data_IF_871343585075
#
_entry.id   IF_871343585075
#
_cell.length_a   1.000
_cell.length_b   1.000
_cell.length_c   1.000
_cell.angle_alpha   90.00
_cell.angle_beta   90.00
_cell.angle_gamma   90.00
#
_symmetry.space_group_name_H-M   'P 1'
#
loop_
_entity.id
_entity.type
_entity.pdbx_description
1 polymer ?
#
# COMPACT_ATOMS: atom_id res chain seq x y z
N UNK A 1 8.83 -13.89 5.58
CA UNK A 1 7.49 -12.36 4.98
C UNK A 1 6.23 -13.16 5.11
N UNK A 2 5.51 -12.66 6.58
CA UNK A 2 3.73 -13.50 6.23
C UNK A 2 2.80 -13.03 5.22
N UNK A 3 3.07 -13.26 3.56
CA UNK A 3 2.06 -12.95 3.27
C UNK A 3 0.56 -12.36 3.42
N UNK A 4 0.14 -13.66 4.08
CA UNK A 4 -1.37 -13.68 4.68
C UNK A 4 -1.61 -12.50 5.58
N UNK A 5 -1.02 -12.61 6.93
CA UNK A 5 -1.17 -11.24 7.59
C UNK A 5 -0.95 -9.95 7.24
N UNK A 6 -0.04 -10.05 6.10
CA UNK A 6 0.18 -8.45 5.55
C UNK A 6 -1.54 -8.47 4.45
N UNK A 7 -1.41 -9.40 3.97
CA UNK A 7 -2.76 -9.12 2.98
C UNK A 7 -4.19 -8.74 3.70
N UNK A 8 -4.40 -9.39 5.27
CA UNK A 8 -5.35 -8.96 6.00
C UNK A 8 -5.32 -7.11 6.67
N UNK A 9 -3.92 -7.15 6.77
CA UNK A 9 -3.97 -5.85 7.56
C UNK A 9 -4.04 -4.72 5.92
N UNK A 10 -3.93 -4.88 4.99
CA UNK A 10 -4.11 -3.99 4.09
C UNK A 10 -5.37 -3.99 3.69
N UNK A 11 -6.65 -5.61 3.69
CA UNK A 11 -7.99 -5.32 3.59
C UNK A 11 -8.53 -4.51 4.90
N UNK A 12 -8.09 -4.52 5.78
CA UNK A 12 -8.35 -3.62 6.56
C UNK A 12 -8.32 -2.43 6.65
N UNK A 13 -7.35 -1.89 6.40
CA UNK A 13 -7.47 -0.44 5.86
C UNK A 13 -8.09 -0.39 4.69
N UNK A 14 -7.87 -0.65 3.64
CA UNK A 14 -8.97 -0.33 2.43
C UNK A 14 -10.16 -0.32 2.40
N UNK A 15 -10.75 -1.17 3.71
CA UNK A 15 -12.21 -1.54 3.36
C UNK A 15 -12.67 -2.68 2.57
N UNK A 16 -13.90 -2.41 2.50
CA UNK A 16 -14.38 -3.49 1.29
C UNK A 16 -15.63 -3.03 0.78
N UNK A 17 -16.46 -3.20 -0.51
CA UNK A 17 -16.97 -2.74 -1.03
C UNK A 17 -17.40 -3.78 -2.03
N UNK A 18 -18.48 -4.61 -2.38
CA UNK A 18 -19.00 -5.60 -3.55
C UNK A 18 -19.79 -4.77 -4.46
N UNK A 19 -20.03 -3.87 -4.98
CA UNK A 19 -20.88 -3.21 -5.51
C UNK A 19 -19.35 -1.87 -6.21
N UNK A 20 -19.87 -1.51 -7.49
CA UNK A 20 -19.04 -0.09 -8.06
C UNK A 20 -19.37 0.91 -7.07
N UNK A 21 -18.43 1.84 -6.71
CA UNK A 21 -18.79 2.65 -6.17
C UNK A 21 -17.76 4.08 -6.45
N UNK A 22 -17.89 5.74 -6.39
CA UNK A 22 -17.09 6.33 -6.37
C UNK A 22 -16.29 6.48 -5.28
N UNK A 23 -14.63 6.45 -5.27
CA UNK A 23 -13.99 7.16 -4.22
C UNK A 23 -14.04 8.44 -3.87
N UNK A 24 -13.26 8.87 -3.12
CA UNK A 24 -13.89 10.47 -2.14
C UNK A 24 -12.99 11.44 -3.28
N UNK A 25 -12.52 11.20 -4.30
CA UNK A 25 -12.02 12.24 -5.90
C UNK A 25 -12.84 11.77 -6.74
N UNK A 26 -14.11 10.75 -6.91
CA UNK A 26 -14.91 10.39 -7.60
C UNK A 26 -14.64 9.73 -8.71
N UNK A 27 -13.45 8.68 -9.01
CA UNK A 27 -12.94 7.51 -9.35
C UNK A 27 -13.60 6.07 -9.51
N UNK A 28 -14.83 5.41 -9.99
CA UNK A 28 -14.94 4.41 -9.87
C UNK A 28 -13.87 3.23 -9.19
N UNK A 29 -14.75 2.76 -8.21
CA UNK A 29 -13.81 1.52 -7.25
C UNK A 29 -14.83 0.78 -6.98
N UNK A 30 -14.16 -0.36 -6.68
CA UNK A 30 -14.75 -2.20 -5.98
C UNK A 30 -13.98 -2.64 -5.09
N UNK A 31 -14.63 -3.44 -4.13
CA UNK A 31 -13.65 -4.53 -3.45
C UNK A 31 -13.32 -3.46 -2.80
N UNK A 32 -11.58 -4.02 -2.64
CA UNK A 32 -10.90 -3.66 -1.52
C UNK A 32 -9.82 -2.51 -2.39
N UNK A 33 -10.35 -1.39 -2.78
CA UNK A 33 -10.26 0.11 -2.98
C UNK A 33 -9.37 -0.25 -4.45
N UNK A 34 -9.94 -1.49 -4.81
CA UNK A 34 -9.72 -1.39 -6.78
C UNK A 34 -10.26 -0.59 -7.41
N UNK A 35 -9.10 0.56 -8.02
CA UNK A 35 -9.15 1.81 -9.08
C UNK A 35 -9.51 0.64 -10.52
N UNK A 36 -10.74 1.08 -11.00
CA UNK A 36 -11.01 0.77 -12.22
C UNK A 36 -10.64 1.55 -13.20
N UNK A 37 -9.56 0.53 -14.11
CA UNK A 37 -9.30 1.28 -15.51
C UNK A 37 -10.14 1.20 -16.60
N UNK A 38 -9.72 2.08 -17.39
CA UNK A 38 -10.27 2.13 -18.41
C UNK A 38 -10.78 1.10 -19.58
N UNK A 39 -9.52 0.18 -19.34
CA UNK A 39 -9.84 -1.42 -20.04
C UNK A 39 -10.38 -1.87 -19.47
N UNK A 40 -10.98 -2.20 -18.21
CA UNK A 40 -11.87 -3.12 -17.45
C UNK A 40 -13.25 -2.59 -17.18
N UNK A 41 -14.02 -3.99 -17.34
CA UNK A 41 -15.37 -3.74 -17.79
C UNK A 41 -15.91 -4.06 -15.82
N UNK A 42 -16.74 -3.61 -14.89
CA UNK A 42 -17.91 -3.63 -13.82
C UNK A 42 -19.11 -3.17 -14.55
N UNK A 43 -20.36 -4.22 -14.27
CA UNK A 43 -21.26 -3.29 -13.98
C UNK A 43 -21.87 -2.89 -12.95
N UNK A 44 -22.03 -1.80 -12.78
CA UNK A 44 -22.25 -0.83 -11.68
C UNK A 44 -23.67 -1.25 -10.99
N UNK A 45 -24.69 -2.51 -11.85
CA UNK A 45 -25.60 -2.69 -11.17
C UNK A 45 -25.23 -3.92 -10.30
N UNK A 46 -24.42 -4.40 -10.50
CA UNK A 46 -24.19 -5.91 -10.38
C UNK A 46 -23.06 -6.09 -8.46
N UNK A 47 -23.68 -7.22 -8.11
CA UNK A 47 -23.18 -7.31 -6.37
C UNK A 47 -22.30 -8.55 -7.59
N UNK A 48 -20.35 -8.29 -6.77
CA UNK A 48 -19.48 -8.79 -7.00
C UNK A 48 -19.92 -9.88 -6.19
N UNK A 49 -19.15 -11.17 -6.07
CA UNK A 49 -18.77 -11.90 -5.13
C UNK A 49 -17.65 -11.62 -4.34
N UNK A 50 -17.60 -12.11 -3.11
CA UNK A 50 -15.94 -12.61 -2.39
C UNK A 50 -14.75 -12.90 -3.03
N UNK A 51 -15.33 -14.19 -3.67
CA UNK A 51 -14.28 -14.87 -4.23
C UNK A 51 -13.67 -13.89 -5.87
N UNK A 52 -15.20 -13.40 -6.35
CA UNK A 52 -13.84 -12.82 -7.47
C UNK A 52 -13.13 -11.54 -6.97
N UNK A 53 -13.95 -10.84 -6.29
CA UNK A 53 -13.46 -9.63 -5.85
C UNK A 53 -11.40 -10.05 -4.50
N UNK A 54 -11.69 -11.02 -4.22
CA UNK A 54 -10.52 -11.72 -3.56
C UNK A 54 -9.24 -11.72 -4.51
N UNK A 55 -9.83 -12.49 -5.49
CA UNK A 55 -9.09 -12.35 -6.72
C UNK A 55 -8.45 -11.11 -7.18
N UNK A 56 -9.04 -10.38 -7.37
CA UNK A 56 -8.46 -8.81 -7.54
C UNK A 56 -7.55 -7.82 -6.90
N UNK A 57 -8.23 -8.81 -5.22
CA UNK A 57 -6.78 -8.18 -4.56
C UNK A 57 -5.93 -9.02 -4.58
N UNK A 58 -5.96 -9.86 -4.68
CA UNK A 58 -4.33 -10.81 -4.71
C UNK A 58 -3.42 -10.11 -5.49
N UNK A 59 -4.17 -9.96 -7.13
CA UNK A 59 -3.66 -9.25 -8.00
C UNK A 59 -3.07 -8.14 -7.67
N UNK A 60 -3.87 -7.03 -7.55
CA UNK A 60 -3.36 -6.09 -6.69
C UNK A 60 -2.27 -5.80 -5.63
N UNK A 61 -2.45 -7.17 -5.02
CA UNK A 61 -1.19 -7.06 -3.83
C UNK A 61 -0.09 -7.72 -4.51
N UNK A 62 -0.10 -8.48 -5.46
CA UNK A 62 1.40 -9.09 -5.64
C UNK A 62 2.26 -7.65 -6.61
N UNK A 63 1.13 -6.97 -7.42
CA UNK A 63 1.87 -6.05 -8.06
C UNK A 63 2.62 -4.80 -6.96
N UNK A 64 1.77 -4.67 -6.11
CA UNK A 64 2.60 -4.00 -4.80
C UNK A 64 3.49 -4.36 -4.34
N UNK A 65 3.70 -5.67 -4.29
CA UNK A 65 4.46 -6.33 -3.26
C UNK A 65 5.46 -6.83 -4.20
N UNK A 66 5.52 -6.38 -5.91
CA UNK A 66 6.38 -6.22 -6.76
C UNK A 66 7.21 -5.19 -6.73
N UNK A 67 6.37 -4.37 -6.73
CA UNK A 67 7.24 -2.71 -6.62
C UNK A 67 7.96 -2.60 -5.57
N UNK A 68 7.80 -3.04 -4.63
CA UNK A 68 8.09 -2.76 -3.17
C UNK A 68 9.43 -3.40 -3.25
N UNK A 69 9.41 -4.27 -3.63
CA UNK A 69 10.57 -5.23 -3.89
C UNK A 69 11.66 -4.57 -5.00
N UNK A 70 11.08 -3.80 -5.49
CA UNK A 70 11.96 -3.65 -6.67
C UNK A 70 12.34 -2.48 -6.31
N UNK A 71 11.91 -1.52 -5.24
CA UNK A 71 12.58 -0.30 -5.09
C UNK A 71 13.35 -0.24 -4.04
N UNK A 72 13.50 -1.63 -3.26
CA UNK A 72 13.93 -1.84 -2.08
C UNK A 72 15.26 -2.83 -2.70
N UNK A 73 15.12 -3.08 -3.98
CA UNK A 73 16.24 -3.90 -4.47
C UNK A 73 17.92 -3.33 -3.83
N UNK A 74 18.54 -4.41 -3.75
CA UNK A 74 20.17 -4.57 -3.20
C UNK A 74 20.17 -3.84 -1.82
N UNK A 75 18.84 -3.69 -1.11
CA UNK A 75 19.21 -3.15 0.56
C UNK A 75 19.33 -3.49 1.69
N UNK A 76 18.83 -4.94 1.16
CA UNK A 76 18.93 -5.77 2.18
C UNK A 76 17.98 -5.86 3.45
N UNK A 77 16.97 -5.27 3.80
CA UNK A 77 16.18 -4.64 4.82
C UNK A 77 15.31 -5.99 5.39
N UNK A 78 15.16 -5.28 6.83
CA UNK A 78 14.48 -6.35 7.17
C UNK A 78 13.25 -6.48 6.35
N UNK A 79 11.92 -7.82 6.44
CA UNK A 79 11.07 -7.84 5.89
C UNK A 79 9.98 -7.05 6.39
N UNK A 80 9.92 -6.49 7.66
CA UNK A 80 9.09 -5.30 8.23
C UNK A 80 8.92 -4.21 6.90
N UNK A 81 9.94 -4.03 7.04
CA UNK A 81 10.02 -3.13 6.07
C UNK A 81 9.77 -3.01 4.74
N UNK A 82 10.50 -4.07 4.59
CA UNK A 82 9.47 -4.16 2.93
C UNK A 82 8.02 -4.18 3.23
N UNK A 83 7.52 -5.39 4.25
CA UNK A 83 6.07 -5.13 4.13
C UNK A 83 5.59 -3.26 4.22
N UNK A 84 5.87 -2.83 4.92
CA UNK A 84 5.74 -1.34 5.05
C UNK A 84 5.57 -0.80 4.04
N UNK A 85 6.76 -0.84 3.37
CA UNK A 85 6.74 -0.36 1.72
C UNK A 85 5.61 -0.80 0.62
N UNK A 86 5.51 -2.36 1.11
CA UNK A 86 4.32 -2.54 0.42
C UNK A 86 2.98 -2.25 0.79
N UNK A 87 2.53 -1.45 1.70
CA UNK A 87 1.28 -0.98 2.21
C UNK A 87 0.80 -0.01 1.63
N UNK A 88 2.19 0.89 1.56
CA UNK A 88 2.38 2.01 0.91
C UNK A 88 2.34 2.07 -0.56
N UNK A 89 2.80 1.34 -1.34
CA UNK A 89 2.89 0.76 -2.74
C UNK A 89 1.36 0.51 -2.91
N UNK A 90 0.73 -0.30 -2.27
CA UNK A 90 -0.40 -0.59 -2.67
C UNK A 90 -1.70 0.32 -2.45
N UNK A 91 -1.87 1.19 -1.48
CA UNK A 91 -2.02 2.74 -1.10
C UNK A 91 -1.92 3.62 -2.08
N UNK A 92 -0.72 4.20 -2.62
CA UNK A 92 -0.29 5.17 -3.21
C UNK A 92 0.05 4.49 -5.12
N UNK A 93 0.55 3.66 -5.11
CA UNK A 93 0.87 3.53 -6.26
C UNK A 93 2.62 3.64 -6.37
N UNK A 94 3.18 3.06 -7.30
CA UNK A 94 4.82 3.10 -8.31
C UNK A 94 4.94 4.65 -7.84
N UNK A 95 4.28 5.05 -9.22
CA UNK A 95 4.61 6.74 -9.18
C UNK A 95 4.54 7.58 -8.11
N UNK A 96 4.18 7.27 -7.33
CA UNK A 96 4.25 8.15 -5.91
C UNK A 96 4.50 7.66 -5.03
N UNK A 97 5.03 6.36 -4.86
CA UNK A 97 6.04 6.06 -3.88
C UNK A 97 7.35 6.35 -4.24
N UNK A 98 7.55 5.78 -5.67
CA UNK A 98 8.88 6.55 -5.95
C UNK A 98 9.25 8.16 -5.64
N UNK A 99 8.53 8.87 -5.51
CA UNK A 99 9.07 10.40 -5.02
C UNK A 99 9.16 10.33 -3.84
N UNK A 100 8.95 8.78 -2.89
CA UNK A 100 9.88 9.64 -1.63
C UNK A 100 11.12 9.25 -1.33
N UNK A 101 12.32 10.11 -2.10
CA UNK A 101 13.68 9.57 -2.34
C UNK A 101 14.58 10.11 -1.19
N UNK A 102 14.02 10.82 -0.61
CA UNK A 102 14.41 10.68 1.01
C UNK A 102 14.61 9.58 1.68
N UNK A 103 13.27 9.02 2.13
CA UNK A 103 12.32 7.70 2.66
C UNK A 103 13.94 6.50 2.17
N UNK A 104 13.44 6.43 0.14
CA UNK A 104 14.82 5.38 -0.16
C UNK A 104 16.40 5.49 0.52
N UNK A 105 16.54 6.23 0.17
CA UNK A 105 18.05 6.95 0.47
C UNK A 105 18.54 6.74 1.83
N UNK A 106 17.35 6.83 2.78
CA UNK A 106 17.74 6.68 4.26
C UNK A 106 17.45 4.85 4.44
N UNK A 107 16.84 4.15 4.05
CA UNK A 107 16.40 2.61 3.81
C UNK A 107 17.82 1.70 3.63
N UNK A 108 18.09 2.89 2.52
CA UNK A 108 19.56 2.20 1.92
C UNK A 108 20.74 2.22 2.48
N UNK A 109 20.45 2.69 3.45
CA UNK A 109 21.60 3.14 4.79
C UNK A 109 21.24 2.35 6.25
N UNK A 110 20.25 1.66 5.97
CA UNK A 110 19.63 0.75 7.02
C UNK A 110 19.22 2.24 8.07
N UNK A 111 18.92 3.00 7.86
CA UNK A 111 18.53 4.45 9.35
C UNK A 111 17.03 4.16 9.03
N UNK A 112 16.11 3.21 9.78
CA UNK A 112 14.94 3.29 10.00
C UNK A 112 14.10 4.56 10.78
N UNK A 113 15.02 4.95 11.68
CA UNK A 113 14.17 5.68 12.49
C UNK A 113 14.16 7.40 11.62
N UNK A 114 15.03 7.05 10.59
CA UNK A 114 14.95 8.63 9.70
C UNK A 114 14.36 8.18 8.80
N UNK A 115 14.03 6.88 7.93
CA UNK A 115 13.35 6.83 7.14
C UNK A 115 11.77 7.03 7.84
N UNK A 116 11.34 6.52 9.11
CA UNK A 116 10.32 6.87 9.53
C UNK A 116 9.98 8.51 9.77
N UNK A 117 11.17 9.40 9.98
CA UNK A 117 10.84 10.47 9.42
C UNK A 117 10.74 11.55 8.57
N UNK A 118 11.06 10.53 7.41
CA UNK A 118 10.43 11.00 6.04
C UNK A 118 9.36 10.39 5.79
N UNK A 119 9.05 9.29 6.10
CA UNK A 119 7.84 9.16 6.33
C UNK A 119 6.38 10.61 6.31
N UNK A 120 6.94 10.73 7.67
CA UNK A 120 6.30 11.49 8.74
C UNK A 120 6.11 13.03 7.83
N UNK A 121 7.04 13.27 7.34
CA UNK A 121 7.23 14.40 6.65
C UNK A 121 6.53 14.62 4.90
N UNK A 122 5.50 14.04 5.10
CA UNK A 122 4.83 13.60 3.79
C UNK A 122 3.29 14.01 3.58
N UNK A 123 2.90 14.48 1.91
CA UNK A 123 1.48 14.95 1.79
C UNK A 123 0.92 13.43 2.54
N UNK A 124 1.40 12.40 1.91
CA UNK A 124 0.62 11.13 2.35
C UNK A 124 0.35 10.66 3.92
N UNK A 125 1.06 11.28 4.89
CA UNK A 125 1.02 11.00 6.11
C UNK A 125 0.21 12.77 6.67
N UNK A 126 -0.29 13.41 5.85
CA UNK A 126 -0.91 14.92 6.19
C UNK A 126 -2.37 14.32 6.05
N UNK A 127 -2.50 13.55 4.94
CA UNK A 127 -3.74 13.08 4.43
C UNK A 127 -4.65 12.07 4.85
N UNK A 128 -3.88 11.29 5.42
CA UNK A 128 -4.13 9.93 6.23
C UNK A 128 -3.14 9.66 7.04
N UNK A 129 -3.55 10.64 8.52
CA UNK A 129 -2.50 10.55 9.35
C UNK A 129 -2.68 9.10 9.87
N UNK A 130 -3.82 8.80 10.31
CA UNK A 130 -3.86 7.62 11.48
C UNK A 130 -3.68 6.21 10.89
N UNK A 131 -3.64 5.98 9.38
CA UNK A 131 -2.94 4.76 8.78
C UNK A 131 -1.66 4.96 8.67
N UNK A 132 -0.95 6.30 8.00
CA UNK A 132 0.41 6.57 7.83
C UNK A 132 0.96 6.17 9.61
N UNK A 133 0.43 6.92 10.38
CA UNK A 133 1.21 6.77 11.72
C UNK A 133 1.29 5.13 12.56
N UNK A 134 0.69 4.19 12.05
CA UNK A 134 0.72 2.98 12.19
C UNK A 134 2.08 2.34 11.53
N UNK A 135 2.06 2.78 10.61
CA UNK A 135 3.14 2.30 9.69
C UNK A 135 4.43 3.03 10.29
N UNK A 136 4.58 4.32 10.33
CA UNK A 136 6.14 5.23 10.46
C UNK A 136 6.05 4.58 12.00
N UNK A 137 5.50 4.10 12.84
CA UNK A 137 5.99 3.95 14.02
C UNK A 137 6.90 2.31 14.22
N UNK A 138 5.84 1.74 13.27
CA UNK A 138 6.54 0.02 13.01
C UNK A 138 7.69 0.68 12.47
N UNK A 139 8.12 1.58 11.11
CA UNK A 139 9.17 1.45 10.72
C UNK A 139 10.34 2.17 12.01
N UNK A 140 9.82 3.19 12.78
CA UNK A 140 10.39 3.62 13.72
C UNK A 140 11.19 2.56 14.55
N UNK A 141 10.65 1.51 15.10
CA UNK A 141 11.06 0.52 15.62
C UNK A 141 12.06 -0.56 15.19
N UNK A 142 12.01 -0.39 13.89
CA UNK A 142 13.05 -1.39 13.49
C UNK A 142 14.68 -1.04 13.67
N UNK A 143 14.76 -0.29 14.12
CA UNK A 143 16.44 -0.05 14.87
C UNK A 143 16.21 -0.53 16.09
N UNK A 144 15.51 -0.82 16.73
CA UNK A 144 16.02 -1.50 18.24
C UNK A 144 16.14 -2.88 17.94
#
# INVERSE_FOLDING_TARGET
>A
MNIEKLAEEIKQEEGFRNKVYKDSLGFATIGYGHLIKPDEFFDPKKVYSNQELDKIFEYDLNIALGDARLLCSGMELKDEAVEIITHMAFQLGKPKLKKFKKLFEKLRNKQYVSAGFEMEDSLWCRQTPQRAYRLIEKMKKLSE
#
